data_IF_080718881022
#
_entry.id   IF_080718881022
#
_cell.length_a   1.000
_cell.length_b   1.000
_cell.length_c   1.000
_cell.angle_alpha   90.00
_cell.angle_beta   90.00
_cell.angle_gamma   90.00
#
_symmetry.space_group_name_H-M   'P 1'
#
loop_
_entity.id
_entity.type
_entity.pdbx_description
1 polymer ?
#
# COMPACT_ATOMS: atom_id res chain seq x y z
N UNK A 1 -29.38 2.76 -1.30
CA UNK A 1 -28.57 3.52 -0.83
C UNK A 1 -27.53 3.55 -2.11
N UNK A 2 -26.95 5.15 -2.33
CA UNK A 2 -26.16 5.39 -3.43
C UNK A 2 -25.01 4.59 -2.82
N UNK A 3 -24.62 3.36 -3.84
CA UNK A 3 -23.16 3.09 -3.55
C UNK A 3 -22.33 4.24 -4.50
N UNK A 4 -21.44 4.77 -3.49
CA UNK A 4 -20.75 5.59 -4.05
C UNK A 4 -19.93 4.76 -4.63
N UNK A 5 -19.41 4.69 -5.99
CA UNK A 5 -18.31 4.00 -6.35
C UNK A 5 -17.19 5.05 -6.16
N UNK A 6 -16.52 4.93 -5.09
CA UNK A 6 -15.07 5.75 -4.90
C UNK A 6 -14.09 5.80 -5.79
N UNK A 7 -14.63 5.96 -7.49
CA UNK A 7 -13.65 6.94 -8.30
C UNK A 7 -12.61 7.20 -7.89
N UNK A 8 -11.50 6.11 -7.44
CA UNK A 8 -10.49 6.77 -7.19
C UNK A 8 -9.81 7.66 -8.68
N UNK A 9 -10.30 8.90 -8.72
CA UNK A 9 -9.45 9.30 -10.22
C UNK A 9 -8.30 9.11 -10.24
N UNK A 10 -7.93 8.31 -11.02
CA UNK A 10 -6.46 7.63 -11.64
C UNK A 10 -6.03 9.01 -12.74
N UNK A 11 -7.43 9.71 -13.03
CA UNK A 11 -6.72 10.74 -14.22
C UNK A 11 -5.61 11.66 -13.02
N UNK A 12 -5.67 11.84 -11.79
CA UNK A 12 -5.16 12.72 -10.88
C UNK A 12 -4.07 12.29 -10.43
N UNK A 13 -3.22 10.78 -11.13
CA UNK A 13 -2.30 10.29 -10.42
C UNK A 13 -1.20 10.98 -11.40
N UNK A 14 0.05 11.74 -10.91
CA UNK A 14 0.46 11.97 -11.81
C UNK A 14 2.38 12.19 -11.46
N UNK A 15 2.86 11.45 -11.88
CA UNK A 15 4.30 11.10 -11.68
C UNK A 15 5.28 12.33 -11.90
N UNK A 16 6.12 12.73 -11.48
CA UNK A 16 7.76 13.71 -11.97
C UNK A 16 6.96 15.12 -12.00
N UNK A 17 6.36 15.83 -11.69
CA UNK A 17 5.75 17.00 -11.63
C UNK A 17 6.04 17.79 -10.33
N UNK A 18 5.82 17.30 -8.95
CA UNK A 18 6.43 17.79 -7.96
C UNK A 18 6.23 16.79 -6.79
N UNK A 19 7.20 16.62 -5.95
CA UNK A 19 7.61 15.92 -4.58
C UNK A 19 5.98 15.41 -3.79
N UNK A 20 5.02 17.03 -3.63
CA UNK A 20 3.81 17.02 -3.13
C UNK A 20 2.61 15.79 -4.11
N UNK A 21 2.84 16.03 -5.56
CA UNK A 21 1.84 15.11 -6.26
C UNK A 21 2.54 13.88 -6.23
N UNK A 22 3.58 13.92 -6.47
CA UNK A 22 4.10 11.83 -6.07
C UNK A 22 3.75 11.48 -4.93
N UNK A 23 4.11 12.19 -4.04
CA UNK A 23 3.28 11.64 -2.77
C UNK A 23 1.66 11.63 -2.64
N UNK A 24 1.23 12.21 -3.27
CA UNK A 24 -0.47 12.06 -3.69
C UNK A 24 -0.90 11.01 -4.10
N UNK A 25 -0.13 10.94 -5.79
CA UNK A 25 -0.21 10.00 -6.58
C UNK A 25 0.10 8.77 -6.39
N UNK A 26 1.39 8.64 -5.53
CA UNK A 26 1.35 7.56 -4.37
C UNK A 26 0.50 6.63 -3.96
N UNK A 27 0.14 7.82 -2.92
CA UNK A 27 -0.93 7.50 -1.87
C UNK A 27 -2.47 6.89 -2.70
N UNK A 28 -3.25 7.54 -4.00
CA UNK A 28 -4.18 6.80 -4.42
C UNK A 28 -3.69 5.57 -5.44
N UNK A 29 -2.36 5.46 -5.92
CA UNK A 29 -1.99 4.21 -6.36
C UNK A 29 -1.98 3.16 -5.60
N UNK A 30 -1.54 3.44 -4.64
CA UNK A 30 -1.48 2.47 -3.26
C UNK A 30 -3.37 1.72 -2.57
N UNK A 31 -4.26 2.54 -2.88
CA UNK A 31 -5.61 2.80 -2.30
C UNK A 31 -6.08 1.99 -3.24
N UNK A 32 -5.63 2.10 -4.58
CA UNK A 32 -6.36 1.06 -5.79
C UNK A 32 -5.98 -0.25 -5.58
N UNK A 33 -4.81 -0.59 -5.55
CA UNK A 33 -4.00 -1.71 -5.14
C UNK A 33 -4.49 -2.47 -4.13
N UNK A 34 -4.63 -1.69 -3.07
CA UNK A 34 -5.91 -2.12 -1.99
C UNK A 34 -7.55 -2.70 -2.34
N UNK A 35 -7.65 -2.69 -3.81
CA UNK A 35 -9.12 -3.09 -4.11
C UNK A 35 -9.12 -4.36 -3.94
N UNK A 36 -10.24 -5.37 -3.07
CA UNK A 36 -10.37 -6.78 -3.06
C UNK A 36 -10.27 -7.30 -4.37
N UNK A 37 -10.97 -7.20 -5.09
CA UNK A 37 -11.40 -7.78 -6.88
C UNK A 37 -9.83 -7.74 -7.17
N UNK A 38 -9.16 -6.73 -7.53
CA UNK A 38 -7.70 -6.58 -7.73
C UNK A 38 -6.76 -7.23 -7.23
N UNK A 39 -6.85 -7.49 -6.32
CA UNK A 39 -5.92 -8.40 -5.20
C UNK A 39 -6.30 -10.07 -5.35
N UNK A 40 -7.37 -10.18 -5.63
CA UNK A 40 -8.16 -11.32 -5.81
C UNK A 40 -8.05 -11.99 -7.19
N UNK A 41 -7.27 -10.94 -8.51
CA UNK A 41 -7.20 -11.25 -9.38
C UNK A 41 -5.79 -11.55 -9.52
N UNK A 42 -4.91 -10.50 -9.03
CA UNK A 42 -3.55 -9.93 -9.62
C UNK A 42 -2.43 -11.49 -8.19
N UNK A 43 -3.07 -11.36 -7.28
CA UNK A 43 -2.62 -12.52 -6.47
C UNK A 43 -2.06 -13.65 -6.79
N UNK A 44 -3.49 -14.44 -7.23
CA UNK A 44 -3.44 -15.81 -7.93
C UNK A 44 -2.71 -15.72 -9.36
N UNK A 45 -2.28 -14.97 -9.65
CA UNK A 45 -1.41 -14.73 -11.16
C UNK A 45 0.09 -14.43 -10.82
N UNK A 46 0.54 -14.34 -9.53
CA UNK A 46 1.99 -13.85 -9.58
C UNK A 46 2.59 -15.40 -8.90
N UNK A 47 3.66 -15.44 -9.24
CA UNK A 47 4.65 -16.45 -9.02
C UNK A 47 5.43 -16.21 -8.06
N UNK A 48 5.60 -17.52 -7.41
CA UNK A 48 5.90 -17.31 -5.44
C UNK A 48 7.25 -16.81 -5.60
N UNK A 49 8.17 -16.50 -6.41
CA UNK A 49 9.23 -15.19 -6.50
C UNK A 49 8.89 -13.86 -6.36
N UNK A 50 7.46 -13.86 -6.97
CA UNK A 50 7.18 -12.37 -6.97
C UNK A 50 6.85 -12.09 -6.07
N UNK A 51 5.58 -12.95 -5.34
CA UNK A 51 4.93 -12.59 -3.59
C UNK A 51 5.52 -12.17 -3.05
N UNK A 52 7.13 -13.03 -3.53
CA UNK A 52 8.03 -12.92 -1.96
C UNK A 52 8.56 -12.01 -2.05
N UNK A 53 9.18 -11.58 -3.30
CA UNK A 53 10.03 -10.45 -3.75
C UNK A 53 9.36 -9.19 -3.27
N UNK A 54 7.74 -8.81 -3.95
CA UNK A 54 7.00 -7.97 -3.26
C UNK A 54 6.62 -7.45 -1.47
N UNK A 55 6.68 -9.05 -1.47
CA UNK A 55 7.04 -8.86 0.49
C UNK A 55 7.81 -8.33 0.75
N UNK A 56 9.33 -8.52 0.45
CA UNK A 56 10.33 -7.88 0.95
C UNK A 56 10.76 -6.57 0.69
N UNK A 57 10.64 -6.47 -0.93
CA UNK A 57 10.78 -4.43 -1.06
C UNK A 57 9.52 -3.80 -0.04
N UNK A 58 8.28 -4.21 -0.01
CA UNK A 58 7.12 -3.39 0.80
C UNK A 58 8.02 -4.01 2.51
N UNK A 59 8.45 -4.61 3.21
CA UNK A 59 8.81 -4.61 4.73
C UNK A 59 10.29 -3.82 4.62
N UNK A 60 11.21 -3.79 3.76
CA UNK A 60 12.34 -3.59 3.17
C UNK A 60 12.24 -1.73 3.39
N UNK A 61 11.08 -1.18 2.94
CA UNK A 61 10.81 0.34 3.15
C UNK A 61 9.96 0.30 4.06
N UNK A 62 9.34 -0.41 4.75
CA UNK A 62 8.74 0.08 6.01
C UNK A 62 9.69 -0.36 7.07
N UNK A 63 10.73 -0.78 7.19
CA UNK A 63 11.33 -0.92 7.95
C UNK A 63 12.72 0.32 7.65
N UNK A 64 12.78 0.81 6.61
CA UNK A 64 13.62 1.82 6.42
C UNK A 64 12.72 3.51 6.77
N UNK A 65 11.78 2.96 6.71
CA UNK A 65 11.25 4.60 7.25
C UNK A 65 10.07 4.63 8.14
N UNK A 66 9.93 3.51 8.80
CA UNK A 66 9.24 3.18 10.09
C UNK A 66 10.15 3.11 11.39
N UNK A 67 9.55 3.33 12.21
CA UNK A 67 10.71 2.46 13.65
C UNK A 67 10.25 1.63 14.12
N UNK A 68 10.86 0.41 14.56
CA UNK A 68 10.49 -0.95 14.72
C UNK A 68 8.84 -0.67 15.59
N UNK A 69 8.38 0.09 16.65
CA UNK A 69 7.70 0.96 17.22
C UNK A 69 6.71 1.37 16.73
N UNK A 70 6.84 2.09 15.25
CA UNK A 70 5.67 2.26 14.48
C UNK A 70 5.50 1.25 13.21
N UNK A 71 6.29 0.44 13.21
CA UNK A 71 6.16 -1.02 12.28
C UNK A 71 4.84 -1.42 13.51
N UNK A 72 5.07 -1.96 14.43
CA UNK A 72 4.38 -3.13 15.56
C UNK A 72 2.91 -2.30 15.67
N UNK A 73 2.86 -0.97 15.40
CA UNK A 73 1.57 -0.39 16.01
C UNK A 73 0.97 0.30 14.71
N UNK A 74 1.17 0.29 13.69
CA UNK A 74 0.36 0.99 12.52
C UNK A 74 0.45 -0.06 11.42
N UNK A 75 0.83 -1.09 11.30
CA UNK A 75 1.11 -2.06 10.44
C UNK A 75 0.60 -3.32 10.87
N UNK A 76 0.95 -3.79 12.20
CA UNK A 76 0.92 -4.95 12.99
C UNK A 76 -0.24 -4.87 13.89
N UNK A 77 -0.91 -3.51 14.06
CA UNK A 77 -2.05 -3.24 15.27
C UNK A 77 -1.60 -3.80 16.47
N UNK A 78 -0.61 -3.61 16.61
CA UNK A 78 -0.34 -4.34 17.94
C UNK A 78 0.02 -3.38 19.14
N UNK A 79 -0.54 -2.67 19.82
CA UNK A 79 -0.68 -1.40 20.96
C UNK A 79 0.19 -2.07 21.85
N UNK A 80 0.40 -3.23 22.21
CA UNK A 80 0.88 -4.28 23.05
C UNK A 80 1.75 -5.48 23.45
N UNK A 81 3.28 -4.47 23.62
CA UNK A 81 3.98 -5.26 23.71
C UNK A 81 4.88 -4.32 25.02
N UNK A 82 3.97 -4.10 25.87
CA UNK A 82 4.17 -4.00 27.45
C UNK A 82 4.40 -5.40 28.05
N UNK A 83 5.38 -6.11 28.34
CA UNK A 83 5.53 -6.93 29.32
C UNK A 83 7.19 -6.30 30.38
#
# INVERSE_FOLDING_TARGET
MTNQENKIPFEQICFGLNRELDEQSLTLFLRLFNQEQLLETLIPRLEEEEITGLVQQLTALLHKYLAEKEYHELFLGDENHHH
#
